data_IF_075849736695
#
_entry.id   IF_075849736695
#
_cell.length_a   1.000
_cell.length_b   1.000
_cell.length_c   1.000
_cell.angle_alpha   90.00
_cell.angle_beta   90.00
_cell.angle_gamma   90.00
#
_symmetry.space_group_name_H-M   'P 1'
#
loop_
_entity.id
_entity.type
_entity.pdbx_description
1 polymer ?
#
# COMPACT_ATOMS: atom_id res chain seq x y z
N UNK A 1 10.80 13.38 18.71
CA UNK A 1 9.52 14.55 18.27
C UNK A 1 9.09 15.10 16.96
N UNK A 2 9.80 16.19 16.45
CA UNK A 2 10.01 16.95 15.84
C UNK A 2 10.13 15.45 14.45
N UNK A 3 11.38 15.06 14.24
CA UNK A 3 12.21 14.25 12.97
C UNK A 3 10.61 12.98 12.99
N UNK A 4 10.27 12.31 14.19
CA UNK A 4 9.16 11.81 14.15
C UNK A 4 7.83 12.31 13.08
N UNK A 5 7.15 13.20 13.45
CA UNK A 5 6.25 14.27 12.95
C UNK A 5 6.52 14.51 11.37
N UNK A 6 7.90 14.79 11.28
CA UNK A 6 8.51 15.11 9.48
C UNK A 6 8.26 13.67 8.32
N UNK A 7 8.74 12.44 9.41
CA UNK A 7 8.38 11.49 8.43
C UNK A 7 7.72 10.77 8.95
N UNK A 8 6.62 11.12 9.21
CA UNK A 8 5.05 10.40 9.31
C UNK A 8 4.29 11.49 8.43
N UNK A 9 4.75 12.58 8.15
CA UNK A 9 4.11 13.44 7.29
C UNK A 9 4.68 13.13 5.91
N UNK A 10 5.98 12.83 5.82
CA UNK A 10 6.45 12.50 4.75
C UNK A 10 6.05 11.14 4.26
N UNK A 11 5.74 10.04 5.05
CA UNK A 11 5.25 8.89 4.67
C UNK A 11 3.66 8.94 4.34
N UNK A 12 2.63 9.93 5.23
CA UNK A 12 1.04 9.99 4.93
C UNK A 12 1.07 9.84 3.26
N UNK A 13 2.14 11.73 2.51
CA UNK A 13 2.49 11.80 1.48
C UNK A 13 2.81 10.63 0.33
N UNK A 14 3.83 10.06 0.74
CA UNK A 14 4.60 9.04 -0.17
C UNK A 14 3.26 7.45 -0.48
N UNK A 15 2.53 7.47 0.61
CA UNK A 15 1.10 6.41 0.86
C UNK A 15 0.38 7.01 0.28
N UNK A 16 -0.06 8.05 -0.08
CA UNK A 16 -1.23 8.61 -0.69
C UNK A 16 -0.46 9.02 -2.13
N UNK A 17 0.45 9.26 -2.57
CA UNK A 17 0.77 9.64 -4.02
C UNK A 17 1.52 7.88 -4.40
N UNK A 18 1.36 7.05 -3.77
CA UNK A 18 1.92 5.70 -4.02
C UNK A 18 -0.14 5.15 -4.58
N UNK A 19 -0.80 5.38 -3.72
CA UNK A 19 -2.27 4.78 -4.46
C UNK A 19 -2.70 5.44 -5.11
N UNK A 20 -2.59 6.63 -5.67
CA UNK A 20 -3.33 7.83 -6.49
C UNK A 20 -2.84 7.33 -8.16
N UNK A 21 -3.99 7.55 -8.93
CA UNK A 21 -2.90 7.71 -10.57
C UNK A 21 -2.25 8.84 -10.92
N UNK A 22 -0.89 8.33 -11.24
CA UNK A 22 0.08 10.25 -11.22
C UNK A 22 -0.15 10.41 -12.86
N UNK A 23 -1.32 9.71 -13.46
CA UNK A 23 -2.24 10.81 -15.00
C UNK A 23 -3.59 10.94 -14.43
N UNK A 24 -4.03 11.87 -14.18
CA UNK A 24 -5.39 12.16 -14.16
C UNK A 24 -6.30 11.44 -15.80
N UNK A 25 -7.34 10.84 -15.63
CA UNK A 25 -8.08 10.26 -16.96
C UNK A 25 -7.97 11.46 -17.93
N UNK A 26 -7.43 11.55 -19.13
CA UNK A 26 -7.34 12.41 -19.89
C UNK A 26 -9.10 12.64 -20.64
N UNK A 27 -9.57 13.09 -20.72
CA UNK A 27 -11.33 13.01 -20.86
C UNK A 27 -11.26 12.62 -22.55
N UNK A 28 -9.99 12.67 -23.23
CA UNK A 28 -10.02 12.33 -25.27
C UNK A 28 -8.68 11.85 -25.48
N UNK A 29 -8.38 10.58 -25.22
CA UNK A 29 -7.78 9.36 -26.28
C UNK A 29 -8.57 7.75 -26.12
N UNK A 30 -9.48 8.26 -27.14
CA UNK A 30 -9.80 6.94 -28.29
C UNK A 30 -9.03 5.63 -27.92
N UNK A 31 -10.41 4.92 -27.74
CA UNK A 31 -10.49 3.46 -27.57
C UNK A 31 -10.13 2.31 -26.33
N UNK A 32 -10.32 2.70 -25.21
CA UNK A 32 -10.77 1.52 -24.70
C UNK A 32 -11.41 -0.07 -25.34
N UNK A 33 -10.53 -1.14 -25.23
CA UNK A 33 -10.64 -1.87 -26.23
C UNK A 33 -11.26 -2.69 -25.62
N UNK A 34 -10.64 -2.95 -24.06
CA UNK A 34 -11.36 -3.85 -23.37
C UNK A 34 -10.77 -3.18 -21.57
N UNK A 35 -12.13 -3.62 -20.61
CA UNK A 35 -11.88 -3.26 -19.29
C UNK A 35 -12.17 -4.66 -18.55
N UNK A 36 -11.87 -4.73 -17.70
CA UNK A 36 -12.37 -5.99 -16.97
C UNK A 36 -12.54 -5.36 -15.49
N UNK A 37 -12.98 -4.02 -15.28
CA UNK A 37 -13.37 -3.62 -14.02
C UNK A 37 -14.56 -4.21 -13.61
N UNK A 38 -14.62 -5.35 -13.08
CA UNK A 38 -16.00 -5.79 -12.30
C UNK A 38 -16.46 -4.74 -11.17
N UNK A 39 -17.29 -5.27 -10.87
CA UNK A 39 -18.03 -4.35 -9.58
C UNK A 39 -16.94 -4.21 -8.27
N UNK A 40 -16.02 -5.35 -7.95
CA UNK A 40 -14.86 -5.92 -7.19
C UNK A 40 -13.55 -4.43 -7.56
N UNK A 41 -13.70 -4.55 -8.86
CA UNK A 41 -12.25 -3.57 -9.41
C UNK A 41 -12.40 -2.16 -9.06
N UNK A 42 -13.90 -1.84 -9.26
CA UNK A 42 -13.86 -0.34 -8.61
C UNK A 42 -14.47 -0.05 -7.23
N UNK A 43 -14.98 -1.56 -6.90
CA UNK A 43 -15.31 -0.92 -5.28
C UNK A 43 -13.70 -1.01 -4.29
N UNK A 44 -12.52 -1.56 -5.14
CA UNK A 44 -11.38 -1.73 -4.30
C UNK A 44 -10.04 -0.05 -4.76
N UNK A 45 -10.19 0.18 -6.08
CA UNK A 45 -9.89 1.48 -6.47
C UNK A 45 -10.58 2.40 -6.18
N UNK A 46 -11.81 2.74 -6.01
CA UNK A 46 -12.28 3.95 -5.99
C UNK A 46 -12.48 4.26 -4.14
N UNK A 47 -12.92 3.42 -3.50
CA UNK A 47 -13.88 3.04 -2.19
C UNK A 47 -12.63 2.46 -1.65
N UNK A 48 -12.05 1.49 -1.66
CA UNK A 48 -11.06 0.50 -0.58
C UNK A 48 -9.88 1.60 -0.50
N UNK A 49 -9.34 1.97 -1.47
CA UNK A 49 -8.09 3.07 -1.68
C UNK A 49 -8.61 4.42 -0.56
N UNK A 50 -9.42 4.85 -0.94
CA UNK A 50 -9.64 5.85 -0.46
C UNK A 50 -9.93 6.27 1.34
N UNK A 51 -10.61 5.23 1.52
CA UNK A 51 -10.68 4.81 3.09
C UNK A 51 -9.77 4.24 3.36
N UNK A 52 -8.47 3.72 3.01
CA UNK A 52 -6.97 3.50 3.12
C UNK A 52 -6.73 4.34 3.31
N UNK A 53 -6.70 5.30 2.86
CA UNK A 53 -6.28 6.58 2.97
C UNK A 53 -6.72 7.46 4.16
N UNK A 54 -7.63 7.73 4.24
CA UNK A 54 -8.45 8.38 5.40
C UNK A 54 -8.13 7.31 6.67
N UNK A 55 -8.04 6.24 6.89
CA UNK A 55 -7.62 5.17 8.49
C UNK A 55 -5.92 5.80 8.46
N UNK A 56 -5.33 5.72 7.30
CA UNK A 56 -4.17 5.97 7.94
C UNK A 56 -3.85 7.34 8.47
N UNK A 57 -4.78 8.18 8.24
CA UNK A 57 -4.88 9.87 8.08
C UNK A 57 -4.66 9.56 9.34
N UNK A 58 -6.12 9.03 10.23
CA UNK A 58 -6.80 8.91 11.74
C UNK A 58 -5.55 8.30 12.30
N UNK A 59 -4.73 6.95 11.80
CA UNK A 59 -4.09 6.86 12.56
C UNK A 59 -3.00 7.58 12.89
N UNK A 60 -1.87 8.04 11.82
CA UNK A 60 -1.25 9.41 11.73
C UNK A 60 -1.40 10.17 12.76
N UNK A 61 -2.55 10.85 13.12
CA UNK A 61 -3.72 11.66 14.10
C UNK A 61 -3.42 11.23 15.67
N UNK A 62 -3.88 9.59 15.54
CA UNK A 62 -3.66 8.93 17.14
C UNK A 62 -2.33 9.44 17.55
N UNK A 63 -1.47 8.15 16.61
CA UNK A 63 -0.08 8.37 16.80
C UNK A 63 0.70 9.70 17.21
N UNK A 64 0.62 11.05 16.55
CA UNK A 64 1.48 12.06 17.33
C UNK A 64 0.66 12.59 18.50
N UNK A 65 -0.44 12.06 18.69
CA UNK A 65 -1.21 12.50 19.77
C UNK A 65 -0.85 11.70 21.19
N UNK A 66 -0.95 10.58 21.01
CA UNK A 66 -0.29 9.48 22.05
C UNK A 66 1.33 9.97 22.01
N UNK A 67 1.85 10.19 21.22
CA UNK A 67 3.30 10.88 21.35
C UNK A 67 3.38 12.35 22.32
N UNK A 68 2.70 12.80 21.78
CA UNK A 68 3.01 14.30 22.62
C UNK A 68 2.06 13.59 24.30
N UNK A 69 0.80 13.39 24.06
CA UNK A 69 0.83 12.61 25.29
C UNK A 69 2.18 12.25 26.30
N UNK A 70 2.98 11.32 25.78
CA UNK A 70 3.73 10.30 26.35
C UNK A 70 5.28 11.74 27.06
N UNK A 71 4.95 12.56 25.60
CA UNK A 71 6.25 13.68 26.04
C UNK A 71 5.78 14.45 27.17
N UNK A 72 4.96 15.22 27.56
CA UNK A 72 4.47 15.80 28.61
C UNK A 72 3.58 15.17 30.16
N UNK A 73 4.19 13.83 29.81
CA UNK A 73 4.00 12.99 30.84
C UNK A 73 2.74 12.53 31.28
N UNK A 74 1.77 12.74 30.73
CA UNK A 74 0.24 12.98 30.49
C UNK A 74 -0.02 10.90 30.60
N UNK A 75 0.71 10.50 29.80
CA UNK A 75 0.46 8.88 29.83
C UNK A 75 1.82 8.11 30.09
N UNK A 76 1.72 6.80 30.82
CA UNK A 76 3.07 6.01 31.07
C UNK A 76 3.59 5.51 29.58
N UNK A 77 4.44 5.39 29.51
CA UNK A 77 5.00 4.26 28.53
C UNK A 77 4.94 2.79 29.69
N UNK A 78 4.21 2.28 28.18
CA UNK A 78 3.69 0.84 28.59
C UNK A 78 4.72 -0.41 28.55
N UNK A 79 4.65 -0.99 29.74
CA UNK A 79 5.82 -2.08 29.94
C UNK A 79 6.49 -3.10 28.37
N UNK A 80 5.70 -3.28 27.33
CA UNK A 80 5.75 -4.03 26.70
C UNK A 80 6.41 -2.73 25.47
N UNK A 81 6.90 -1.51 25.64
CA UNK A 81 7.39 -0.49 24.76
C UNK A 81 8.71 -0.52 25.50
N UNK A 82 10.27 -0.86 25.00
CA UNK A 82 11.44 -0.34 25.53
C UNK A 82 11.24 1.37 25.29
N UNK A 83 10.92 2.19 24.64
CA UNK A 83 11.15 3.48 23.90
C UNK A 83 9.67 4.37 24.08
N UNK A 84 9.85 5.80 24.02
CA UNK A 84 8.49 6.25 23.71
C UNK A 84 8.15 6.11 22.25
N UNK A 85 7.21 7.15 21.98
CA UNK A 85 6.72 6.30 20.51
C UNK A 85 7.84 8.21 19.48
N UNK A 86 8.14 8.95 20.11
CA UNK A 86 8.99 10.22 19.66
C UNK A 86 10.54 9.66 20.10
N UNK A 87 11.14 8.57 20.06
CA UNK A 87 12.09 7.80 19.89
C UNK A 87 12.32 7.21 18.85
N UNK A 88 13.12 7.18 17.93
CA UNK A 88 12.99 5.63 16.94
C UNK A 88 14.22 4.52 17.26
N UNK A 89 13.24 3.65 17.47
CA UNK A 89 13.49 1.97 17.46
C UNK A 89 14.11 1.36 15.97
N UNK A 90 14.76 0.47 15.96
CA UNK A 90 14.99 -0.12 14.59
C UNK A 90 14.66 -0.24 13.84
N UNK A 91 13.18 -1.17 14.47
CA UNK A 91 11.72 -1.50 13.71
C UNK A 91 11.19 -0.82 13.28
N UNK A 92 10.75 0.35 13.34
CA UNK A 92 10.31 2.28 12.71
C UNK A 92 11.22 2.81 11.91
N UNK A 93 12.50 2.26 12.11
CA UNK A 93 13.70 3.12 10.63
C UNK A 93 13.18 1.68 9.78
N UNK A 94 13.51 0.88 10.06
CA UNK A 94 13.46 -0.64 9.02
C UNK A 94 12.03 -0.18 8.24
N UNK A 95 10.78 0.04 9.35
CA UNK A 95 9.94 0.04 8.43
C UNK A 95 9.51 1.81 7.74
N UNK A 96 9.81 2.53 8.54
CA UNK A 96 9.95 3.88 6.98
C UNK A 96 10.91 4.22 6.71
N UNK A 97 11.44 2.86 6.29
CA UNK A 97 13.07 2.26 5.08
C UNK A 97 12.25 1.51 3.95
N UNK A 98 11.30 0.58 4.74
CA UNK A 98 10.53 0.14 3.41
C UNK A 98 9.22 1.00 3.14
N UNK A 99 8.68 1.72 3.54
CA UNK A 99 7.77 3.04 2.78
C UNK A 99 8.72 3.50 1.75
N UNK A 100 9.98 3.96 2.16
CA UNK A 100 10.20 4.65 1.43
C UNK A 100 10.34 3.92 0.34
N UNK A 101 11.47 3.35 0.22
CA UNK A 101 11.31 1.69 -0.77
C UNK A 101 10.38 0.81 -1.69
N UNK A 102 9.41 1.41 -1.15
CA UNK A 102 8.28 0.90 -1.96
C UNK A 102 7.60 1.61 -2.61
N UNK A 103 7.40 3.11 -2.20
CA UNK A 103 7.11 3.90 -2.76
C UNK A 103 8.11 4.90 -3.91
N UNK A 104 9.44 4.61 -3.45
CA UNK A 104 10.00 4.79 -4.96
C UNK A 104 10.33 3.85 -6.06
N UNK A 105 10.22 2.65 -5.70
CA UNK A 105 9.40 1.30 -6.56
C UNK A 105 8.31 1.48 -7.39
N UNK A 106 7.11 2.30 -6.79
CA UNK A 106 5.90 2.70 -7.28
C UNK A 106 5.83 3.39 -8.56
N UNK A 107 7.19 4.61 -7.91
CA UNK A 107 6.96 5.71 -9.27
C UNK A 107 7.94 4.93 -10.07
N UNK A 108 8.89 4.41 -9.63
CA UNK A 108 9.87 3.54 -10.91
C UNK A 108 9.05 2.71 -12.59
N UNK A 109 8.00 2.16 -11.07
CA UNK A 109 6.70 1.62 -11.96
C UNK A 109 6.31 2.22 -12.89
N UNK A 110 5.64 3.53 -12.56
CA UNK A 110 4.93 4.25 -13.00
C UNK A 110 5.41 5.14 -14.12
N UNK A 111 6.60 5.75 -14.01
CA UNK A 111 7.59 6.26 -15.11
C UNK A 111 8.21 4.96 -15.91
N UNK A 112 8.28 3.59 -15.67
CA UNK A 112 8.86 2.74 -16.88
C UNK A 112 7.31 2.53 -17.65
N UNK A 113 6.32 2.46 -17.24
CA UNK A 113 5.41 2.13 -17.90
C UNK A 113 4.11 3.79 -18.80
N UNK A 114 4.81 4.47 -18.16
CA UNK A 114 4.68 5.68 -18.70
C UNK A 114 2.83 5.85 -18.99
N UNK A 115 3.31 6.31 -20.40
CA UNK A 115 1.27 6.07 -20.97
C UNK A 115 0.77 4.77 -21.42
N UNK A 116 1.52 3.58 -21.28
CA UNK A 116 0.81 2.36 -20.69
C UNK A 116 0.05 2.08 -19.29
N UNK A 117 0.61 2.46 -18.47
CA UNK A 117 0.29 2.63 -16.61
C UNK A 117 -1.22 2.64 -17.15
N UNK A 118 -2.00 2.12 -16.24
CA UNK A 118 -3.79 2.26 -15.98
C UNK A 118 -3.50 1.59 -14.57
N UNK A 119 -4.38 2.75 -13.87
CA UNK A 119 -4.52 1.69 -12.61
C UNK A 119 -6.09 1.23 -12.31
N UNK A 120 -6.59 0.76 -13.53
CA UNK A 120 -7.64 0.29 -14.12
C UNK A 120 -7.19 -0.75 -15.09
N UNK A 121 -7.38 -2.31 -14.72
CA UNK A 121 -7.59 -3.08 -15.68
C UNK A 121 -8.15 -2.61 -17.29
N UNK A 122 -6.90 -2.32 -17.69
CA UNK A 122 -7.19 -1.56 -19.36
C UNK A 122 -6.19 -2.12 -20.19
N UNK A 123 -6.70 -2.66 -21.38
CA UNK A 123 -5.52 -2.64 -22.55
C UNK A 123 -5.99 -1.38 -23.29
N UNK A 124 -4.81 -0.42 -23.29
CA UNK A 124 -4.40 0.79 -24.40
C UNK A 124 -4.50 0.27 -26.50
N UNK A 125 -5.13 0.88 -26.57
CA UNK A 125 -4.46 0.70 -28.51
C UNK A 125 -2.97 0.85 -28.15
N UNK A 126 -2.41 -0.04 -29.04
CA UNK A 126 -1.47 -0.74 -29.58
C UNK A 126 -0.08 -0.77 -28.19
N UNK A 127 -1.15 -2.00 -26.87
CA UNK A 127 -0.71 -1.77 -25.66
C UNK A 127 0.65 -2.58 -26.19
N UNK A 128 1.75 -2.37 -25.54
CA UNK A 128 3.04 -3.77 -25.34
C UNK A 128 3.67 -3.62 -24.11
N UNK A 129 3.61 -5.41 -24.21
CA UNK A 129 4.45 -5.81 -23.08
C UNK A 129 5.91 -5.25 -22.64
N UNK A 130 5.76 -4.65 -21.18
CA UNK A 130 6.85 -3.59 -21.22
C UNK A 130 7.96 -4.70 -20.36
N UNK A 131 9.02 -4.97 -20.56
CA UNK A 131 9.76 -5.82 -19.84
C UNK A 131 11.44 -5.07 -19.57
N UNK A 132 11.14 -3.59 -19.38
CA UNK A 132 12.41 -2.82 -18.88
C UNK A 132 12.09 -2.51 -17.19
N UNK A 133 13.18 -2.20 -16.63
CA UNK A 133 13.00 -1.39 -15.55
C UNK A 133 13.03 -2.18 -14.23
N UNK A 134 12.00 -1.88 -14.15
CA UNK A 134 11.59 -3.20 -12.53
C UNK A 134 11.10 -4.15 -13.28
N UNK A 135 10.32 -4.25 -14.43
CA UNK A 135 9.81 -5.53 -15.33
C UNK A 135 10.21 -6.20 -15.31
N UNK A 136 11.91 -6.45 -15.71
CA UNK A 136 13.16 -7.06 -15.58
C UNK A 136 13.37 -8.46 -14.57
N UNK A 137 12.85 -7.87 -13.63
CA UNK A 137 12.76 -8.50 -12.25
C UNK A 137 11.74 -9.43 -11.76
N UNK A 138 10.47 -9.09 -11.96
CA UNK A 138 9.22 -9.08 -11.25
C UNK A 138 8.46 -9.15 -11.85
N UNK A 139 7.45 -9.29 -12.49
CA UNK A 139 6.14 -9.88 -12.97
C UNK A 139 5.44 -8.58 -12.67
N UNK A 140 5.06 -7.98 -11.29
CA UNK A 140 4.09 -7.41 -10.45
C UNK A 140 4.86 -6.25 -9.73
N UNK A 141 6.31 -5.78 -10.03
CA UNK A 141 6.93 -4.99 -8.95
C UNK A 141 6.01 -3.36 -8.31
N UNK A 142 5.13 -3.54 -9.05
CA UNK A 142 4.75 -2.29 -8.62
C UNK A 142 3.35 -2.57 -7.49
N UNK A 143 2.51 -3.99 -7.44
CA UNK A 143 2.20 -4.76 -6.28
C UNK A 143 3.48 -4.62 -4.98
N UNK A 144 4.18 -5.07 -5.07
CA UNK A 144 5.29 -5.27 -4.14
C UNK A 144 5.72 -3.82 -4.07
N UNK A 145 6.07 -2.83 -4.23
CA UNK A 145 5.95 -1.21 -4.02
C UNK A 145 4.89 -1.16 -2.95
N UNK A 146 3.52 -1.09 -3.43
CA UNK A 146 2.81 -1.44 -2.58
C UNK A 146 2.37 -2.04 -1.32
N UNK A 147 3.16 -3.14 -1.02
CA UNK A 147 2.79 -3.73 0.15
C UNK A 147 3.94 -3.38 0.93
N UNK A 148 5.17 -3.42 0.10
CA UNK A 148 6.50 -2.20 1.27
C UNK A 148 5.74 -1.21 1.85
N UNK A 149 5.07 -0.10 1.06
CA UNK A 149 4.39 1.15 1.65
C UNK A 149 3.68 1.00 3.11
N UNK A 150 2.85 -0.54 2.71
CA UNK A 150 2.25 -0.56 4.11
C UNK A 150 2.68 -0.83 4.96
N UNK A 151 4.00 -1.25 5.61
CA UNK A 151 4.95 -1.98 6.23
C UNK A 151 4.66 -0.87 7.79
N UNK A 152 5.21 0.76 7.45
CA UNK A 152 4.54 1.20 8.76
C UNK A 152 3.30 1.69 9.43
N UNK A 153 2.19 1.27 8.53
CA UNK A 153 1.00 1.23 8.85
C UNK A 153 0.68 0.55 9.85
N UNK A 154 1.44 -0.97 8.91
CA UNK A 154 0.69 -2.04 9.96
C UNK A 154 1.70 -1.82 12.10
N UNK A 155 3.05 -1.10 11.28
CA UNK A 155 3.77 -1.07 12.53
C UNK A 155 2.88 0.21 13.99
N UNK A 156 2.68 0.90 12.98
CA UNK A 156 1.76 2.29 13.94
C UNK A 156 0.29 1.07 14.66
N UNK A 157 -0.01 0.34 13.62
CA UNK A 157 -1.34 -0.06 14.39
C UNK A 157 -1.54 -1.31 15.25
N UNK A 158 -0.08 -1.56 15.60
CA UNK A 158 0.39 -2.55 16.75
C UNK A 158 1.05 -1.34 17.82
N UNK A 159 1.38 -0.81 17.22
CA UNK A 159 1.89 0.53 18.74
C UNK A 159 0.79 0.84 19.48
N UNK A 160 0.03 1.63 18.68
CA UNK A 160 -1.70 2.22 19.09
C UNK A 160 -2.17 1.14 19.69
N UNK A 161 -2.29 -0.43 19.24
CA UNK A 161 -3.34 -1.27 20.00
C UNK A 161 -2.90 -1.47 21.54
N UNK A 162 -1.91 -0.48 21.61
CA UNK A 162 -1.83 -1.10 23.52
C UNK A 162 -2.46 -0.24 24.13
N UNK A 163 -2.47 1.19 23.60
CA UNK A 163 -2.91 2.62 24.22
C UNK A 163 -4.55 2.71 23.74
N UNK A 164 -5.00 1.60 23.17
CA UNK A 164 -6.53 1.71 23.16
C UNK A 164 -7.30 1.90 24.60
N UNK A 165 -6.77 0.83 25.18
CA UNK A 165 -7.43 0.48 26.91
C UNK A 165 -8.14 1.57 27.49
N UNK A 166 -6.98 2.75 27.22
CA UNK A 166 -7.47 4.30 28.07
C UNK A 166 -8.05 5.09 27.33
N UNK A 167 -8.00 4.97 26.37
CA UNK A 167 -9.33 6.17 25.53
C UNK A 167 -10.58 5.43 25.03
N UNK A 168 -11.02 3.44 25.30
CA UNK A 168 -12.02 2.64 25.04
C UNK A 168 -12.50 2.01 25.90
N UNK A 169 -13.84 2.05 26.05
CA UNK A 169 -13.96 0.98 27.10
C UNK A 169 -14.43 -0.40 26.30
N UNK A 170 -14.20 -1.23 27.36
CA UNK A 170 -14.11 -2.15 26.95
C UNK A 170 -15.05 -3.84 25.85
N UNK A 171 -16.47 -2.53 25.58
CA UNK A 171 -17.20 -3.34 24.92
C UNK A 171 -16.60 -2.86 23.45
N UNK A 172 -16.10 -1.78 22.68
CA UNK A 172 -15.34 -1.66 21.50
C UNK A 172 -14.15 -1.61 21.81
N UNK A 173 -13.43 -1.83 22.70
CA UNK A 173 -11.99 -2.38 22.85
C UNK A 173 -11.37 -3.67 21.88
N UNK A 174 -12.15 -4.59 21.66
CA UNK A 174 -12.11 -5.90 20.95
C UNK A 174 -11.85 -5.77 19.45
N UNK A 175 -13.10 -4.94 19.17
CA UNK A 175 -13.27 -4.27 17.52
C UNK A 175 -11.95 -3.57 17.34
N UNK A 176 -11.69 -2.73 17.53
CA UNK A 176 -10.72 -1.30 17.66
C UNK A 176 -9.16 -2.27 17.56
N UNK A 177 -8.66 -3.04 19.01
CA UNK A 177 -7.32 -3.65 18.75
C UNK A 177 -6.80 -4.28 18.24
N UNK A 178 -7.72 -5.23 17.85
CA UNK A 178 -6.65 -6.47 16.76
C UNK A 178 -8.38 -6.94 15.41
N UNK A 179 -9.36 -6.98 15.74
CA UNK A 179 -10.36 -7.61 14.78
C UNK A 179 -10.15 -6.62 13.16
N UNK A 180 -10.59 -5.38 13.86
CA UNK A 180 -10.84 -4.67 12.71
C UNK A 180 -9.30 -4.70 11.84
N UNK A 181 -8.20 -4.05 12.06
CA UNK A 181 -7.31 -4.01 11.34
C UNK A 181 -6.71 -5.26 11.08
N UNK A 182 -6.80 -6.35 11.18
CA UNK A 182 -6.37 -7.56 11.09
C UNK A 182 -7.69 -8.38 9.52
N UNK A 183 -8.62 -8.30 10.19
CA UNK A 183 -9.82 -7.66 9.19
C UNK A 183 -9.52 -7.29 7.53
N UNK A 184 -9.33 -6.15 7.70
CA UNK A 184 -8.86 -5.09 7.00
C UNK A 184 -7.44 -5.44 6.05
N UNK A 185 -6.57 -5.63 6.65
CA UNK A 185 -5.41 -6.12 6.24
C UNK A 185 -5.59 -7.68 5.83
N UNK A 186 -6.01 -8.66 5.72
CA UNK A 186 -6.78 -9.81 4.86
C UNK A 186 -7.69 -9.32 3.63
N UNK A 187 -8.65 -8.75 3.74
CA UNK A 187 -9.44 -8.18 2.81
C UNK A 187 -8.51 -7.09 1.71
N UNK A 188 -7.85 -6.97 2.40
CA UNK A 188 -6.39 -5.94 1.55
C UNK A 188 -5.40 -7.17 0.43
N UNK A 189 -5.22 -7.88 1.11
CA UNK A 189 -4.26 -8.85 0.46
C UNK A 189 -5.16 -9.98 -0.36
N UNK A 190 -6.70 -10.45 0.11
CA UNK A 190 -7.02 -10.90 -0.73
C UNK A 190 -8.19 -10.25 -1.85
N UNK A 191 -8.33 -9.07 -2.24
CA UNK A 191 -8.63 -8.10 -3.22
C UNK A 191 -7.27 -7.93 -4.05
N UNK A 192 -6.21 -7.76 -3.70
CA UNK A 192 -4.44 -7.62 -4.27
C UNK A 192 -4.69 -8.80 -5.12
N UNK A 193 -5.01 -10.07 -4.24
CA UNK A 193 -4.44 -10.91 -5.01
C UNK A 193 -5.86 -12.03 -6.26
N UNK A 194 -6.60 -11.15 -6.06
CA UNK A 194 -8.13 -11.34 -6.86
C UNK A 194 -7.77 -10.18 -8.41
N UNK A 195 -7.20 -9.21 -7.94
CA UNK A 195 -6.96 -8.25 -8.89
C UNK A 195 -5.59 -8.69 -10.02
N UNK A 196 -4.56 -8.94 -8.68
CA UNK A 196 -3.58 -9.98 -10.13
C UNK A 196 -3.88 -10.83 -10.33
N UNK A 197 -4.81 -11.96 -10.30
CA UNK A 197 -4.87 -12.87 -11.32
C UNK A 197 -5.67 -12.45 -12.14
N UNK A 198 -6.92 -11.64 -12.26
CA UNK A 198 -7.87 -10.73 -13.07
C UNK A 198 -6.36 -10.08 -14.41
N UNK A 199 -5.69 -9.47 -13.75
CA UNK A 199 -4.91 -8.66 -14.73
C UNK A 199 -3.91 -10.01 -15.74
N UNK A 200 -3.36 -10.83 -15.00
CA UNK A 200 -2.43 -11.37 -16.07
C UNK A 200 -3.49 -12.56 -16.30
N UNK A 201 -4.61 -12.74 -16.30
CA UNK A 201 -5.76 -13.35 -17.22
C UNK A 201 -5.84 -12.61 -18.66
N UNK A 202 -5.97 -11.02 -17.98
CA UNK A 202 -6.07 -10.36 -18.99
C UNK A 202 -5.03 -10.21 -19.96
N UNK A 203 -3.69 -10.02 -19.69
CA UNK A 203 -2.65 -10.13 -19.89
C UNK A 203 -2.27 -11.38 -20.92
N UNK A 204 -2.59 -12.46 -20.60
CA UNK A 204 -2.58 -13.49 -21.18
C UNK A 204 -3.23 -13.85 -22.63
N UNK A 205 -4.60 -13.02 -21.96
CA UNK A 205 -5.63 -13.25 -23.03
C UNK A 205 -5.69 -12.27 -24.61
N UNK A 206 -4.57 -11.14 -24.58
CA UNK A 206 -4.23 -10.10 -24.82
C UNK A 206 -2.69 -10.45 -25.58
N UNK A 207 -1.82 -10.99 -25.13
CA UNK A 207 -0.44 -11.39 -25.43
C UNK A 207 -0.07 -12.90 -25.89
N UNK A 208 -0.78 -13.63 -25.14
CA UNK A 208 -0.82 -15.75 -25.59
C UNK A 208 0.60 -15.77 -25.04
N UNK A 209 1.72 -16.91 -26.08
CA UNK A 209 2.85 -17.13 -26.01
C UNK A 209 3.61 -15.96 -25.42
N UNK A 210 3.52 -14.56 -25.69
CA UNK A 210 4.56 -13.63 -25.52
C UNK A 210 4.76 -13.77 -24.10
N UNK A 211 3.36 -13.32 -23.15
CA UNK A 211 3.20 -13.53 -22.42
C UNK A 211 3.65 -14.62 -20.89
N UNK A 212 3.24 -16.10 -21.51
CA UNK A 212 3.80 -17.26 -21.25
C UNK A 212 5.12 -17.68 -21.01
N UNK A 213 6.07 -16.81 -22.27
CA UNK A 213 7.57 -16.64 -22.32
C UNK A 213 8.28 -15.54 -20.80
N UNK A 214 7.76 -14.62 -20.73
CA UNK A 214 7.45 -13.66 -20.47
C UNK A 214 7.67 -14.02 -18.50
N UNK A 215 6.62 -14.65 -18.45
CA UNK A 215 6.58 -15.00 -17.38
C UNK A 215 7.10 -16.49 -16.47
N UNK A 216 7.49 -16.87 -17.33
CA UNK A 216 8.89 -18.41 -17.35
C UNK A 216 9.86 -17.69 -16.35
N UNK A 217 10.28 -16.72 -16.95
CA UNK A 217 11.45 -16.03 -16.63
C UNK A 217 11.91 -15.45 -15.18
N UNK A 218 10.42 -14.89 -14.90
CA UNK A 218 10.27 -13.85 -13.68
C UNK A 218 9.67 -14.66 -12.36
N UNK A 219 9.47 -13.89 -11.57
CA UNK A 219 8.84 -14.24 -10.20
C UNK A 219 7.47 -13.47 -10.09
N UNK A 220 6.57 -13.66 -9.51
CA UNK A 220 5.14 -12.54 -9.45
C UNK A 220 5.45 -11.29 -8.51
N UNK A 221 6.00 -11.46 -7.44
CA UNK A 221 6.16 -10.20 -6.34
C UNK A 221 7.65 -10.25 -5.82
N UNK A 222 8.17 -10.98 -5.04
CA UNK A 222 9.50 -11.17 -4.95
C UNK A 222 10.18 -12.62 -4.81
N UNK A 223 11.55 -11.95 -4.71
CA UNK A 223 12.37 -13.17 -5.17
C UNK A 223 11.92 -14.21 -3.27
N UNK A 224 11.01 -15.87 -3.98
CA UNK A 224 11.10 -16.40 -2.63
C UNK A 224 9.48 -16.54 -2.12
N UNK A 225 8.82 -15.50 -2.79
CA UNK A 225 7.43 -15.47 -2.05
C UNK A 225 6.79 -15.60 -3.98
N UNK A 226 6.14 -16.89 -4.32
CA UNK A 226 5.37 -17.09 -4.86
C UNK A 226 5.36 -16.75 -6.42
#
# INVERSE_FOLDING_TARGET
MITKILALSFQQYAVTKAFNPPNPPTPSSNVKVMSHEGFIGIFFINVFTYLSTILHLILSFCYIYIMYQQEINAIPILPYEDSKFSEWNLVDIICFLCTIGGFCLRLWCFNTLAKFFAFNLEIKKNHKLIKTGPYTLLIHPSYTGAFLTMSNVSLMFYQLHYYIPLYFSNNVRWILSLYLPTLLSFLGIYFSITRVILEEQMMRNNFGKEWDEYVSQRKRFVPYIF
#
